data_IF_404644277801
#
_entry.id   IF_404644277801
#
_cell.length_a   1.000
_cell.length_b   1.000
_cell.length_c   1.000
_cell.angle_alpha   90.00
_cell.angle_beta   90.00
_cell.angle_gamma   90.00
#
_symmetry.space_group_name_H-M   'P 1'
#
loop_
_entity.id
_entity.type
_entity.pdbx_description
1 polymer ?
#
# COMPACT_ATOMS: atom_id res chain seq x y z
N UNK A 1 -5.17 -2.97 -0.26
CA UNK A 1 -5.47 -2.84 1.15
C UNK A 1 -4.18 -2.74 1.78
N UNK A 2 -3.65 -2.11 2.74
CA UNK A 2 -2.43 -1.73 2.90
C UNK A 2 -2.16 -2.49 4.12
N UNK A 3 -1.38 -3.52 4.30
CA UNK A 3 -0.90 -4.48 5.43
C UNK A 3 0.11 -3.66 6.48
N UNK A 4 -0.15 -4.26 7.24
CA UNK A 4 0.31 -3.14 8.54
C UNK A 4 1.00 -4.41 9.80
N UNK A 5 2.50 -4.37 9.74
CA UNK A 5 3.48 -5.29 10.60
C UNK A 5 3.47 -5.18 11.92
N UNK A 6 3.22 -5.53 12.96
CA UNK A 6 3.20 -5.64 14.33
C UNK A 6 4.17 -4.57 14.80
N UNK A 7 5.11 -3.99 14.39
CA UNK A 7 6.45 -3.25 14.59
C UNK A 7 6.09 -1.64 14.47
N UNK A 8 5.25 -1.64 12.79
CA UNK A 8 4.06 -0.12 12.94
C UNK A 8 2.67 0.30 13.17
N UNK A 9 2.43 -1.10 13.98
CA UNK A 9 1.67 -1.05 14.14
C UNK A 9 1.62 -0.10 15.87
N UNK A 10 2.86 -1.14 16.81
CA UNK A 10 3.24 -0.38 17.81
C UNK A 10 3.74 1.09 18.23
N UNK A 11 4.85 1.09 16.57
CA UNK A 11 5.28 2.54 16.85
C UNK A 11 3.79 3.56 16.54
N UNK A 12 3.05 3.21 15.43
CA UNK A 12 2.04 4.19 15.67
C UNK A 12 0.74 4.40 16.62
N UNK A 13 0.67 3.38 17.37
CA UNK A 13 -0.32 3.05 18.64
C UNK A 13 0.43 4.01 19.67
N UNK A 14 1.71 4.02 19.87
CA UNK A 14 2.43 5.02 20.80
C UNK A 14 2.01 6.63 20.29
N UNK A 15 2.26 6.95 19.05
CA UNK A 15 2.26 7.79 18.24
C UNK A 15 0.97 8.92 18.92
N UNK A 16 -0.14 8.01 18.73
CA UNK A 16 -1.39 8.48 18.44
C UNK A 16 -1.90 8.42 20.36
N UNK A 17 -0.90 8.32 21.04
CA UNK A 17 -1.38 7.95 22.81
C UNK A 17 -2.20 6.96 22.82
N UNK A 18 -2.68 5.75 21.80
CA UNK A 18 -3.33 5.09 22.29
C UNK A 18 -2.47 3.16 22.90
N UNK A 19 -3.39 2.60 23.45
CA UNK A 19 -2.66 1.46 23.69
C UNK A 19 -3.20 0.46 22.27
N UNK A 20 -2.07 -0.77 22.66
CA UNK A 20 -1.97 -1.47 21.14
C UNK A 20 -3.57 -2.06 21.06
N UNK A 21 -4.53 -2.42 21.96
CA UNK A 21 -5.79 -2.89 21.90
C UNK A 21 -6.36 -2.03 21.47
N UNK A 22 -6.65 -0.71 21.67
CA UNK A 22 -7.46 0.35 21.13
C UNK A 22 -7.12 0.86 20.39
N UNK A 23 -5.90 0.96 19.42
CA UNK A 23 -5.18 0.62 18.04
C UNK A 23 -5.73 -0.20 17.09
N UNK A 24 -5.96 -1.87 17.59
CA UNK A 24 -6.40 -2.79 16.69
C UNK A 24 -7.51 -2.66 16.64
N UNK A 25 -8.23 -2.44 17.67
CA UNK A 25 -10.19 -2.06 17.51
C UNK A 25 -10.41 -1.01 16.66
N UNK A 26 -9.55 -0.31 16.61
CA UNK A 26 -9.55 0.82 15.99
C UNK A 26 -9.61 1.07 14.14
N UNK A 27 -8.52 0.05 14.33
CA UNK A 27 -7.48 0.85 12.52
C UNK A 27 -7.81 -0.46 11.69
N UNK A 28 -7.30 -1.55 12.85
CA UNK A 28 -6.66 -2.88 12.23
C UNK A 28 -7.54 -4.07 12.30
N UNK A 29 -8.18 -4.49 11.06
CA UNK A 29 -8.57 -5.82 10.57
C UNK A 29 -7.70 -6.77 10.24
N UNK A 30 -7.68 -8.03 11.12
CA UNK A 30 -6.92 -9.02 11.52
C UNK A 30 -7.52 -10.16 10.91
N UNK A 31 -6.38 -11.16 9.77
CA UNK A 31 -7.02 -12.34 8.79
C UNK A 31 -6.69 -13.25 9.81
N UNK A 32 -7.78 -14.47 9.19
CA UNK A 32 -7.28 -15.41 9.81
C UNK A 32 -5.75 -16.35 9.91
N UNK A 33 -5.13 -15.84 8.90
CA UNK A 33 -3.38 -16.22 9.26
C UNK A 33 -2.60 -14.94 9.55
N UNK A 34 -3.06 -14.28 10.48
CA UNK A 34 -2.67 -13.36 11.50
C UNK A 34 -2.14 -12.18 10.46
N UNK A 35 -2.40 -12.11 9.40
CA UNK A 35 -2.37 -10.72 8.48
C UNK A 35 -3.09 -9.58 9.62
N UNK A 36 -2.12 -8.32 9.16
CA UNK A 36 -2.99 -7.20 9.78
C UNK A 36 -3.12 -6.41 8.53
N UNK A 37 -4.62 -6.02 8.42
CA UNK A 37 -4.81 -4.67 7.43
C UNK A 37 -5.30 -3.59 7.75
N UNK A 38 -5.13 -2.37 7.25
CA UNK A 38 -6.26 -0.91 7.76
C UNK A 38 -7.81 -1.54 7.46
N UNK A 39 -8.47 -1.59 7.93
CA UNK A 39 -9.75 -1.80 8.21
C UNK A 39 -10.92 -1.13 6.94
N UNK A 40 -10.29 0.03 6.61
CA UNK A 40 -11.47 1.07 5.53
C UNK A 40 -10.35 1.44 4.58
N UNK A 41 -11.17 2.13 3.78
CA UNK A 41 -11.26 2.73 2.51
C UNK A 41 -12.25 3.77 2.03
N UNK A 42 -11.50 4.95 2.23
CA UNK A 42 -10.33 5.60 2.20
C UNK A 42 -9.69 5.27 3.87
N UNK A 43 -8.35 5.04 4.12
CA UNK A 43 -8.03 5.30 5.19
C UNK A 43 -8.22 6.23 6.21
N UNK A 44 -7.86 5.76 7.83
CA UNK A 44 -8.34 6.80 8.71
C UNK A 44 -7.57 8.03 8.38
N UNK A 45 -6.14 7.69 8.13
CA UNK A 45 -5.88 8.42 8.26
C UNK A 45 -5.31 9.44 7.37
N UNK A 46 -6.11 9.40 6.28
CA UNK A 46 -6.21 10.37 4.76
C UNK A 46 -7.20 11.56 4.91
N UNK A 47 -6.70 12.71 4.95
CA UNK A 47 -7.49 13.65 5.41
C UNK A 47 -8.12 14.29 3.39
N UNK A 48 -9.27 15.50 3.89
CA UNK A 48 -9.69 15.63 3.10
C UNK A 48 -8.59 16.50 1.98
N UNK A 49 -8.07 17.36 2.07
CA UNK A 49 -6.71 17.51 1.15
C UNK A 49 -5.63 16.51 0.32
N UNK A 50 -6.21 15.17 0.77
CA UNK A 50 -5.76 14.08 0.55
C UNK A 50 -4.08 13.66 1.36
N UNK A 51 -3.70 14.70 1.68
CA UNK A 51 -2.47 14.58 2.94
C UNK A 51 -2.55 13.06 4.00
N UNK A 52 -1.60 12.69 4.26
CA UNK A 52 -1.92 11.75 5.69
C UNK A 52 -1.32 12.24 6.99
N UNK A 53 -2.83 12.14 7.94
CA UNK A 53 -2.46 12.70 9.11
C UNK A 53 -0.87 12.27 9.19
N UNK A 54 -0.40 10.88 9.94
CA UNK A 54 0.40 10.03 9.77
C UNK A 54 1.89 10.10 8.93
N UNK A 55 1.89 11.13 8.19
CA UNK A 55 3.01 10.92 7.15
C UNK A 55 4.29 10.41 7.23
N UNK A 56 4.96 10.84 8.69
CA UNK A 56 5.92 10.52 8.92
C UNK A 56 6.30 8.98 9.22
N UNK A 57 5.06 8.30 9.57
CA UNK A 57 4.81 7.21 10.32
C UNK A 57 3.79 6.50 9.79
N UNK A 58 4.03 6.70 8.13
CA UNK A 58 2.88 5.95 7.45
C UNK A 58 3.30 4.70 7.13
N UNK A 59 2.46 3.18 6.86
CA UNK A 59 3.24 1.98 6.34
C UNK A 59 3.88 2.04 5.57
N UNK A 60 5.01 1.17 4.98
CA UNK A 60 5.50 0.79 4.33
C UNK A 60 4.53 0.48 3.00
N UNK A 61 3.91 -0.08 2.84
CA UNK A 61 2.78 -0.13 2.05
C UNK A 61 2.39 0.98 0.95
N UNK A 62 2.50 2.34 2.15
CA UNK A 62 1.93 3.51 1.60
C UNK A 62 3.59 4.08 1.34
N UNK A 63 4.26 3.62 1.78
CA UNK A 63 5.64 4.75 1.76
C UNK A 63 6.46 3.90 0.24
N UNK A 64 6.33 2.55 -0.23
CA UNK A 64 6.90 2.25 -1.10
C UNK A 64 5.91 2.52 -2.42
N UNK A 65 4.56 2.44 -2.33
CA UNK A 65 3.34 2.43 -3.63
C UNK A 65 3.95 3.54 -4.63
N UNK A 66 4.24 3.34 -5.58
CA UNK A 66 3.50 2.02 -6.52
C UNK A 66 4.23 1.06 -6.69
N UNK A 67 5.72 1.09 -5.80
CA UNK A 67 6.33 -0.16 -5.39
C UNK A 67 7.40 -0.83 -6.68
N UNK A 68 7.82 0.07 -7.92
CA UNK A 68 8.11 -0.16 -9.12
C UNK A 68 9.82 -0.26 -8.90
N UNK A 69 10.09 0.39 -7.76
CA UNK A 69 11.55 0.56 -7.56
C UNK A 69 11.93 -0.86 -6.80
N UNK A 70 11.51 -0.99 -6.13
CA UNK A 70 11.84 -2.55 -5.28
C UNK A 70 11.91 -3.75 -6.18
N UNK A 71 13.22 -4.37 -5.66
CA UNK A 71 13.41 -5.94 -6.58
C UNK A 71 12.46 -7.12 -6.49
N UNK A 72 12.75 -7.88 -7.57
CA UNK A 72 11.82 -8.64 -8.12
C UNK A 72 10.38 -8.17 -8.57
N UNK A 73 10.33 -7.47 -9.02
CA UNK A 73 8.61 -7.01 -9.85
C UNK A 73 8.12 -7.92 -10.35
N UNK A 74 8.40 -8.79 -10.89
CA UNK A 74 7.69 -10.02 -11.35
C UNK A 74 7.13 -10.82 -10.28
N UNK A 75 7.10 -10.75 -8.87
CA UNK A 75 6.31 -11.29 -7.73
C UNK A 75 4.85 -10.29 -7.66
N UNK A 76 4.90 -9.12 -7.95
CA UNK A 76 4.35 -8.14 -7.80
C UNK A 76 3.26 -7.42 -8.89
N UNK A 77 3.39 -8.48 -10.21
CA UNK A 77 2.49 -8.17 -11.79
C UNK A 77 1.11 -8.05 -11.21
N UNK A 78 0.40 -9.03 -10.31
CA UNK A 78 -1.07 -8.27 -9.55
C UNK A 78 -1.61 -7.63 -9.66
N UNK A 79 -1.02 -7.01 -8.31
CA UNK A 79 -1.13 -5.73 -7.87
C UNK A 79 -0.50 -4.49 -8.67
N UNK A 80 0.38 -4.85 -9.51
CA UNK A 80 0.63 -3.78 -10.52
C UNK A 80 -0.46 -3.65 -11.42
N UNK A 81 -0.93 -5.05 -11.93
CA UNK A 81 -1.95 -4.79 -12.79
C UNK A 81 -3.50 -4.09 -12.83
N UNK A 82 -3.79 -4.43 -11.16
CA UNK A 82 -4.71 -3.90 -10.20
C UNK A 82 -4.78 -2.30 -10.37
N UNK A 83 -4.00 -2.21 -10.53
CA UNK A 83 -3.71 -0.47 -10.21
C UNK A 83 -3.50 0.00 -11.86
N UNK A 84 -2.75 -0.64 -12.98
CA UNK A 84 -2.79 -0.03 -14.09
C UNK A 84 -4.06 0.79 -14.60
N UNK A 85 -4.68 0.86 -14.55
CA UNK A 85 -5.92 1.52 -15.00
C UNK A 85 -6.11 2.30 -14.27
N UNK A 86 -5.36 2.99 -13.26
CA UNK A 86 -5.97 3.72 -12.39
C UNK A 86 -4.65 5.10 -11.86
N UNK A 87 -3.75 4.24 -11.80
CA UNK A 87 -2.40 5.23 -11.59
C UNK A 87 -1.81 5.35 -13.06
N UNK A 88 -1.16 6.79 -13.06
CA UNK A 88 -0.43 7.32 -14.41
C UNK A 88 1.11 6.95 -14.27
N UNK A 89 1.00 6.70 -13.12
CA UNK A 89 2.88 6.08 -12.93
C UNK A 89 3.26 4.83 -13.30
N UNK A 90 2.50 4.12 -12.92
CA UNK A 90 2.08 2.50 -13.10
C UNK A 90 1.80 2.64 -14.74
N UNK A 91 1.00 2.45 -15.79
CA UNK A 91 0.75 2.92 -16.31
C UNK A 91 1.68 3.02 -16.93
N UNK A 92 2.72 4.64 -17.24
CA UNK A 92 3.57 5.05 -18.10
C UNK A 92 4.89 3.26 -18.22
N UNK A 93 5.26 3.19 -16.61
CA UNK A 93 5.96 2.12 -16.76
C UNK A 93 5.80 1.00 -17.34
N UNK A 94 4.91 0.14 -17.17
CA UNK A 94 4.18 -0.70 -17.95
C UNK A 94 4.14 -0.46 -19.65
N UNK A 95 3.43 0.38 -20.14
CA UNK A 95 3.74 0.95 -21.15
C UNK A 95 5.16 0.50 -21.97
N UNK A 96 6.34 1.72 -20.87
CA UNK A 96 7.51 1.89 -21.93
C UNK A 96 8.19 -0.15 -21.74
N UNK A 97 7.52 -0.68 -20.67
CA UNK A 97 8.12 -2.26 -20.31
C UNK A 97 7.93 -2.58 -21.58
N UNK A 98 6.45 -2.67 -22.25
CA UNK A 98 5.79 -3.46 -23.33
C UNK A 98 6.91 -3.54 -24.65
N UNK A 99 7.70 -1.81 -24.80
CA UNK A 99 8.24 -1.47 -26.12
C UNK A 99 9.63 -1.74 -25.72
N UNK A 100 10.32 -2.24 -24.55
CA UNK A 100 11.68 -2.44 -24.20
C UNK A 100 12.07 -3.85 -24.23
N UNK A 101 10.46 -4.49 -23.63
CA UNK A 101 10.46 -5.82 -23.96
C UNK A 101 10.22 -6.70 -25.68
N UNK A 102 9.87 -5.72 -26.20
CA UNK A 102 9.25 -6.13 -27.68
C UNK A 102 8.19 -7.16 -27.68
N UNK A 103 6.95 -6.65 -26.37
CA UNK A 103 6.10 -6.87 -26.91
C UNK A 103 4.91 -6.79 -28.16
N UNK A 104 4.71 -7.64 -28.75
CA UNK A 104 3.62 -7.63 -29.78
C UNK A 104 2.25 -7.58 -29.60
N UNK A 105 1.29 -6.96 -29.77
CA UNK A 105 0.19 -6.99 -29.66
C UNK A 105 -0.15 -7.99 -31.04
N UNK A 106 -0.56 -9.50 -30.25
CA UNK A 106 -0.65 -10.46 -31.56
C UNK A 106 -2.36 -10.83 -31.27
N UNK A 107 -3.06 -9.37 -31.16
CA UNK A 107 -4.64 -9.21 -31.52
C UNK A 107 -5.35 -8.89 -32.43
#
# INVERSE_FOLDING_TARGET
MINVSEPEADNLSKKLNKTRKEFDNQYIEKGSNGMMLINTIPCHFLQEDNACSVYEDRFEGCREFPALHLPYFSKRLFSTFMHYPRCPIIFNVIEELKLKTGFKDEY
#
